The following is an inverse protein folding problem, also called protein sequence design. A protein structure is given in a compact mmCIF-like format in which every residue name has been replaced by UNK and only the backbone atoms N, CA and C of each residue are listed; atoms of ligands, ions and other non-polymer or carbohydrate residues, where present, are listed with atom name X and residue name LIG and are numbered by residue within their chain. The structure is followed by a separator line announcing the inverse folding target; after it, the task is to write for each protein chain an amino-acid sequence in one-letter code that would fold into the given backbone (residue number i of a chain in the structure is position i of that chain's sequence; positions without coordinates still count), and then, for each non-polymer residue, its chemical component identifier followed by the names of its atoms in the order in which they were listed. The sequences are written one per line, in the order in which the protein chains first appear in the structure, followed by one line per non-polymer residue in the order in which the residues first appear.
data_IF_389076293863
#
_entry.id   IF_389076293863
#
_cell.length_a   1.000
_cell.length_b   1.000
_cell.length_c   1.000
_cell.angle_alpha   90.00
_cell.angle_beta   90.00
_cell.angle_gamma   90.00
#
_symmetry.space_group_name_H-M   'P 1'
#
loop_
_entity.id
_entity.type
_entity.pdbx_description
1 polymer ?
#
# COMPACT_ATOMS: atom_id res chain seq x y z
N UNK A 1 2.38 7.82 5.94
CA UNK A 1 3.06 7.63 5.21
C UNK A 1 2.68 7.41 3.89
N UNK A 2 1.19 6.62 4.13
CA UNK A 2 0.58 6.72 2.55
C UNK A 2 0.43 8.05 2.11
N UNK A 3 -0.51 9.25 2.76
CA UNK A 3 -0.91 10.71 2.58
C UNK A 3 -0.14 11.22 1.78
N UNK A 4 1.81 10.48 1.97
CA UNK A 4 2.29 11.93 1.65
C UNK A 4 2.83 11.17 -0.19
N UNK A 5 2.52 10.09 -0.52
CA UNK A 5 2.65 9.52 -1.81
C UNK A 5 1.56 9.75 -2.46
N UNK A 6 0.15 9.56 -1.30
CA UNK A 6 -0.86 9.79 -2.82
C UNK A 6 -0.72 11.62 -3.05
N UNK A 7 -0.01 12.27 -2.38
CA UNK A 7 -0.30 14.16 -2.23
C UNK A 7 1.03 14.32 -3.57
N UNK A 8 1.73 13.86 -3.49
CA UNK A 8 3.35 13.35 -4.82
C UNK A 8 2.89 12.37 -5.55
N UNK A 9 1.74 12.13 -5.58
CA UNK A 9 1.60 11.65 -7.24
C UNK A 9 2.20 9.98 -7.21
N UNK A 10 3.04 9.48 -6.40
CA UNK A 10 4.08 8.36 -6.75
C UNK A 10 3.00 6.72 -6.28
N UNK A 11 2.19 6.54 -7.12
CA UNK A 11 1.55 5.41 -7.74
C UNK A 11 2.30 4.21 -7.64
N UNK A 12 3.51 3.98 -8.14
CA UNK A 12 4.59 2.99 -8.30
C UNK A 12 4.95 2.65 -6.70
N UNK A 13 5.99 3.56 -6.31
CA UNK A 13 6.52 3.64 -4.75
C UNK A 13 4.87 3.04 -3.66
N UNK A 14 3.58 3.39 -4.16
CA UNK A 14 2.69 2.71 -3.09
C UNK A 14 2.62 1.59 -3.71
N UNK A 15 2.73 1.05 -4.86
CA UNK A 15 2.32 -0.75 -5.56
C UNK A 15 3.79 -1.34 -4.62
N UNK A 16 5.20 -0.70 -4.94
CA UNK A 16 6.05 -1.39 -4.45
C UNK A 16 5.97 -1.86 -3.32
N UNK A 17 5.71 -0.60 -2.34
CA UNK A 17 5.39 -0.67 -0.40
C UNK A 17 4.44 -1.46 -0.68
N UNK A 18 3.62 -1.53 -1.18
CA UNK A 18 2.21 -3.02 -0.93
C UNK A 18 3.07 -4.32 -0.93
N UNK A 19 3.26 -4.31 -2.13
CA UNK A 19 4.23 -5.84 -2.53
C UNK A 19 5.18 -6.43 -1.20
N UNK A 20 5.90 -5.47 -1.00
CA UNK A 20 6.96 -5.54 -0.19
C UNK A 20 5.89 -5.70 1.37
N UNK A 21 4.89 -5.06 1.69
CA UNK A 21 4.10 -5.67 2.75
C UNK A 21 3.73 -6.91 2.65
N UNK A 22 3.00 -7.02 1.87
CA UNK A 22 2.37 -8.67 1.32
C UNK A 22 3.41 -9.88 1.84
N UNK A 23 5.27 -9.33 1.27
CA UNK A 23 6.13 -10.29 1.27
C UNK A 23 6.24 -10.66 2.64
N UNK A 24 6.17 -9.54 3.31
CA UNK A 24 6.74 -9.27 5.01
C UNK A 24 5.51 -10.55 5.56
N UNK A 25 4.24 -10.03 5.30
CA UNK A 25 3.19 -10.69 6.23
C UNK A 25 3.02 -12.78 5.85
N UNK A 26 3.42 -12.35 4.46
CA UNK A 26 3.81 -14.08 3.75
C UNK A 26 4.96 -14.79 4.42
N UNK A 27 6.23 -14.25 4.97
CA UNK A 27 7.21 -14.97 5.21
C UNK A 27 7.10 -14.69 7.19
N UNK A 28 6.30 -13.50 7.64
CA UNK A 28 6.04 -13.97 8.95
C UNK A 28 4.86 -14.91 9.11
N UNK A 29 3.91 -15.18 8.32
CA UNK A 29 2.94 -16.27 8.52
C UNK A 29 3.20 -17.84 8.55
N UNK A 30 4.70 -18.21 7.82
CA UNK A 30 5.51 -18.86 7.85
C UNK A 30 6.07 -19.81 8.77
N UNK A 31 6.32 -18.98 9.51
CA UNK A 31 7.21 -18.80 10.82
C UNK A 31 6.25 -19.48 12.48
N UNK A 32 6.61 -20.15 12.14
CA UNK A 32 5.82 -21.46 13.95
C UNK A 32 6.85 -21.04 15.29
N UNK A 33 7.90 -20.36 15.01
CA UNK A 33 8.69 -20.48 16.30
C UNK A 33 7.98 -19.16 17.41
N UNK A 34 7.23 -18.36 17.09
CA UNK A 34 7.10 -17.30 17.65
C UNK A 34 4.95 -16.79 17.29
N UNK A 35 4.75 -15.85 18.57
CA UNK A 35 2.92 -15.94 17.97
C UNK A 35 3.30 -14.38 17.43
N UNK A 36 2.96 -13.77 16.07
CA UNK A 36 3.23 -13.09 15.51
C UNK A 36 1.47 -12.20 14.85
N UNK A 37 1.02 -12.32 15.97
CA UNK A 37 -0.71 -12.41 16.12
C UNK A 37 -0.61 -10.84 15.57
N UNK A 38 -0.38 -10.12 16.50
CA UNK A 38 -0.08 -8.59 16.55
C UNK A 38 0.38 -7.76 15.33
N UNK A 39 1.66 -8.31 14.98
CA UNK A 39 2.46 -8.19 14.25
C UNK A 39 1.86 -8.25 12.54
N UNK A 40 1.05 -9.54 12.56
CA UNK A 40 0.47 -9.71 11.24
C UNK A 40 -0.93 -8.60 11.10
N UNK A 41 -1.57 -8.44 11.97
CA UNK A 41 -2.84 -7.85 12.42
C UNK A 41 -2.27 -5.93 11.90
N UNK A 42 -1.14 -5.85 12.68
CA UNK A 42 -0.72 -4.27 11.66
C UNK A 42 -0.49 -4.28 10.53
N UNK A 43 0.46 -5.19 9.71
CA UNK A 43 0.45 -5.14 8.61
C UNK A 43 -0.42 -5.64 7.65
N UNK A 44 -1.68 -6.22 7.67
CA UNK A 44 -2.86 -6.08 7.03
C UNK A 44 -3.82 -4.85 7.31
N UNK A 45 -3.81 -3.93 8.54
CA UNK A 45 -3.88 -2.97 8.62
C UNK A 45 -3.10 -1.85 7.65
N UNK A 46 -1.64 -1.52 7.58
CA UNK A 46 -1.05 -1.21 6.78
C UNK A 46 -1.29 -1.64 4.88
N UNK A 47 -1.68 -2.92 4.58
CA UNK A 47 -1.77 -3.14 3.30
C UNK A 47 -3.15 -2.30 2.65
N UNK A 48 -4.30 -2.97 3.58
CA UNK A 48 -5.59 -1.64 3.44
C UNK A 48 -5.13 -0.42 3.27
N UNK A 49 -4.29 0.29 4.15
CA UNK A 49 -4.25 1.92 3.88
C UNK A 49 -3.82 1.85 2.99
N UNK A 50 -2.89 1.39 1.76
CA UNK A 50 -1.89 1.40 0.71
C UNK A 50 -2.84 1.38 -0.34
N UNK A 51 -3.55 0.57 -0.27
CA UNK A 51 -4.33 0.17 -1.17
C UNK A 51 -5.80 0.83 -1.44
N UNK A 52 -5.89 2.04 0.10
CA UNK A 52 -7.17 2.90 -0.24
C UNK A 52 -6.44 3.92 -0.63
N UNK A 53 -4.99 4.25 -0.81
CA UNK A 53 -4.14 5.34 -1.09
C UNK A 53 -3.98 4.75 -2.64
N UNK A 54 -3.75 3.69 -3.45
CA UNK A 54 -3.35 3.41 -4.37
C UNK A 54 -4.87 3.75 -5.36
N UNK A 55 -6.37 3.24 -4.76
CA UNK A 55 -7.51 3.84 -4.76
C UNK A 55 -7.47 5.00 -5.19
N UNK A 56 -7.62 5.88 -4.63
CA UNK A 56 -7.66 7.31 -4.11
C UNK A 56 -6.51 7.68 -5.91
N UNK A 57 -5.44 7.61 -5.60
CA UNK A 57 -4.35 8.04 -6.72
C UNK A 57 -4.82 7.61 -7.87
N UNK A 58 -5.28 6.59 -8.25
CA UNK A 58 -6.18 6.52 -9.50
C UNK A 58 -6.69 7.51 -10.14
N UNK A 59 -8.06 7.26 -9.45
CA UNK A 59 -9.18 8.23 -9.38
C UNK A 59 -8.98 9.36 -9.91
N UNK A 60 -7.97 10.15 -8.90
CA UNK A 60 -7.63 11.21 -9.26
C UNK A 60 -6.69 11.75 -10.57
N UNK A 61 -5.97 10.63 -11.14
CA UNK A 61 -5.31 10.44 -12.37
C UNK A 61 -6.35 10.39 -13.52
N UNK A 62 -7.27 9.76 -13.62
CA UNK A 62 -8.72 9.77 -14.55
C UNK A 62 -9.60 10.11 -14.11
N UNK A 63 -9.50 11.57 -12.97
CA UNK A 63 -10.30 12.56 -13.12
C UNK A 63 -9.32 13.49 -13.51
N UNK A 64 -8.00 13.60 -13.93
CA UNK A 64 -7.67 14.79 -14.49
C UNK A 64 -7.88 14.78 -16.34
N UNK A 65 -8.92 15.93 -16.71
CA UNK A 65 -9.04 15.29 -18.49
C UNK A 65 -7.51 16.03 -18.47
N UNK A 66 -7.39 14.88 -19.62
CA UNK A 66 -5.81 15.31 -21.18
C UNK A 66 -6.16 16.82 -21.36
N UNK A 67 -5.88 17.85 -20.48
CA UNK A 67 -6.26 19.12 -21.12
C UNK A 67 -4.24 19.08 -21.74
N UNK A 68 -3.82 19.38 -22.71
CA UNK A 68 -3.13 19.61 -24.50
C UNK A 68 -2.19 19.83 -24.16
N UNK A 69 -0.94 19.02 -24.86
CA UNK A 69 0.13 19.66 -25.30
C UNK A 69 -0.05 19.32 -26.89
#
# INVERSE_FOLDING_TARGET
MVAAYVDTNQLSALQDLKVHRETLAASVRNRMDFNFGVLLGQLDDDIREIEAGIRRLRASMEARPAVES
#
